data_IF_464420664100
#
_entry.id   IF_464420664100
#
_cell.length_a   1.000
_cell.length_b   1.000
_cell.length_c   1.000
_cell.angle_alpha   90.00
_cell.angle_beta   90.00
_cell.angle_gamma   90.00
#
_symmetry.space_group_name_H-M   'P 1'
#
loop_
_entity.id
_entity.type
_entity.pdbx_description
1 polymer ?
#
# COMPACT_ATOMS: atom_id res chain seq x y z
N UNK A 1 24.43 2.04 7.90
CA UNK A 1 22.67 1.22 7.44
C UNK A 1 22.70 1.23 6.18
N UNK A 2 22.60 -0.01 5.61
CA UNK A 2 22.28 -0.19 3.80
C UNK A 2 21.25 0.33 3.54
N UNK A 3 20.88 1.17 2.42
CA UNK A 3 19.58 1.83 1.61
C UNK A 3 18.41 0.47 1.88
N UNK A 4 18.57 -0.73 1.62
CA UNK A 4 17.94 -1.53 1.15
C UNK A 4 17.24 -2.02 2.94
N UNK A 5 17.91 -2.11 3.62
CA UNK A 5 17.53 -1.97 4.98
C UNK A 5 16.41 -0.82 5.64
N UNK A 6 16.99 0.14 5.42
CA UNK A 6 16.09 1.64 5.57
C UNK A 6 14.57 1.33 4.48
N UNK A 7 14.82 1.10 3.22
CA UNK A 7 13.68 0.68 2.66
C UNK A 7 12.67 -0.23 3.69
N UNK A 8 13.07 -1.43 3.85
CA UNK A 8 12.27 -2.40 4.64
C UNK A 8 12.38 -1.59 5.69
N UNK A 9 12.67 -1.67 7.02
CA UNK A 9 12.73 -0.85 8.07
C UNK A 9 11.79 -0.30 8.28
N UNK A 10 11.54 0.85 7.65
CA UNK A 10 10.47 2.05 6.77
C UNK A 10 8.96 1.42 6.61
N UNK A 11 9.11 0.83 5.53
CA UNK A 11 8.31 0.16 4.20
C UNK A 11 7.51 -0.87 5.16
N UNK A 12 7.94 -1.78 5.45
CA UNK A 12 7.08 -2.82 6.22
C UNK A 12 6.50 -2.20 7.38
N UNK A 13 6.90 -1.39 8.47
CA UNK A 13 5.69 -1.22 9.77
C UNK A 13 5.27 -0.16 9.09
N UNK A 14 4.99 0.63 8.13
CA UNK A 14 4.17 1.65 7.75
C UNK A 14 2.75 1.04 6.68
N UNK A 15 3.14 -0.15 6.02
CA UNK A 15 2.38 -0.80 5.33
C UNK A 15 1.30 -1.93 6.07
N UNK A 16 1.98 -2.35 7.34
CA UNK A 16 1.43 -3.37 7.90
C UNK A 16 0.18 -2.69 9.17
N UNK A 17 0.41 -1.30 9.31
CA UNK A 17 -0.11 -0.58 9.88
C UNK A 17 -1.22 -0.35 9.40
N UNK A 18 -0.94 -0.19 7.89
CA UNK A 18 -2.59 0.58 7.45
C UNK A 18 -2.92 -0.71 6.44
N UNK A 19 -2.42 -1.19 6.32
CA UNK A 19 -3.65 -2.66 5.65
C UNK A 19 -4.08 -3.32 7.04
N UNK A 20 -3.89 -3.43 8.10
CA UNK A 20 -4.71 -4.39 9.45
C UNK A 20 -5.67 -2.72 8.99
N UNK A 21 -5.89 -2.17 8.61
CA UNK A 21 -6.97 -0.47 8.79
C UNK A 21 -7.45 -0.44 7.66
N UNK A 22 -7.36 -1.56 6.23
CA UNK A 22 -7.25 -0.49 4.93
C UNK A 22 -9.05 -0.70 5.10
N UNK A 23 -9.90 -1.85 5.67
CA UNK A 23 -11.45 -1.63 5.26
C UNK A 23 -11.78 -0.28 5.62
N UNK A 24 -11.72 0.22 6.97
CA UNK A 24 -11.47 1.87 7.59
C UNK A 24 -11.30 2.99 6.66
N UNK A 25 -10.03 2.62 5.92
CA UNK A 25 -9.13 3.69 4.93
C UNK A 25 -10.15 3.56 3.91
N UNK A 26 -10.64 2.77 2.84
CA UNK A 26 -11.89 2.87 2.03
C UNK A 26 -13.02 3.52 2.17
N UNK A 27 -13.71 3.07 3.51
CA UNK A 27 -15.22 3.10 3.67
C UNK A 27 -15.12 4.92 4.15
N UNK A 28 -14.03 5.40 5.00
CA UNK A 28 -13.65 7.05 5.47
C UNK A 28 -13.20 7.78 4.59
N UNK A 29 -12.85 7.36 3.10
CA UNK A 29 -11.99 8.12 2.22
C UNK A 29 -10.81 8.58 2.99
N UNK A 30 -10.11 8.25 3.90
CA UNK A 30 -8.78 8.60 4.27
C UNK A 30 -7.49 8.25 3.24
N UNK A 31 -8.22 9.69 2.50
CA UNK A 31 -6.29 9.69 1.61
C UNK A 31 -4.79 9.73 2.14
N UNK A 32 -4.99 10.47 3.29
CA UNK A 32 -3.46 10.27 3.72
C UNK A 32 -2.65 9.38 4.16
N UNK A 33 -3.78 8.13 4.77
CA UNK A 33 -3.55 7.01 4.97
C UNK A 33 -3.52 6.28 3.45
N UNK A 34 -3.94 6.20 2.86
CA UNK A 34 -4.14 5.50 1.42
C UNK A 34 -2.23 6.04 0.84
N UNK A 35 -1.87 7.32 0.71
CA UNK A 35 -0.54 7.76 0.56
C UNK A 35 0.86 7.07 1.37
N UNK A 36 0.10 7.01 2.79
CA UNK A 36 1.58 6.20 3.16
C UNK A 36 1.57 4.98 3.42
N UNK A 37 0.68 4.39 2.69
CA UNK A 37 0.36 2.83 2.42
C UNK A 37 1.18 2.67 1.13
N UNK A 38 0.98 3.41 0.07
CA UNK A 38 1.94 3.52 -1.39
C UNK A 38 2.97 3.56 -1.09
N UNK A 39 3.44 5.17 -0.35
CA UNK A 39 4.99 5.04 0.12
C UNK A 39 5.50 3.75 0.97
N UNK A 40 4.73 3.25 1.85
CA UNK A 40 5.08 2.37 2.25
C UNK A 40 5.32 1.07 1.45
N UNK A 41 4.39 0.42 0.68
CA UNK A 41 4.85 -0.22 -0.70
C UNK A 41 5.97 -0.58 -1.47
N UNK A 42 5.76 0.98 -1.76
CA UNK A 42 6.83 1.25 -2.71
C UNK A 42 8.49 1.54 -2.62
N UNK A 43 8.45 1.76 -1.06
CA UNK A 43 9.99 1.58 -0.05
C UNK A 43 10.12 -0.14 0.11
N UNK A 44 8.90 -0.68 0.14
CA UNK A 44 9.29 -2.48 0.23
C UNK A 44 9.22 -3.10 -1.54
N UNK A 45 9.27 -2.14 -2.74
CA UNK A 45 9.25 -2.57 -4.24
C UNK A 45 11.01 -2.53 -4.20
N UNK A 46 11.28 -0.87 -4.57
CA UNK A 46 12.83 -0.65 -4.54
C UNK A 46 13.04 -1.57 -3.55
N UNK A 47 13.25 -1.93 -2.11
CA UNK A 47 13.92 -2.69 -1.47
C UNK A 47 14.34 -4.19 -1.91
N UNK A 48 13.06 -4.70 -2.18
CA UNK A 48 13.36 -6.12 -3.43
C UNK A 48 13.94 -6.10 -4.68
N UNK A 49 13.49 -5.00 -5.40
CA UNK A 49 14.54 -4.49 -6.52
C UNK A 49 16.01 -4.43 -6.36
N UNK A 50 16.48 -3.65 -5.52
CA UNK A 50 17.56 -3.44 -5.25
C UNK A 50 18.45 -5.09 -4.81
N UNK A 51 17.99 -5.97 -4.22
CA UNK A 51 18.09 -7.02 -3.56
C UNK A 51 18.10 -8.46 -4.61
N UNK A 52 17.84 -7.66 -5.79
CA UNK A 52 17.89 -8.51 -7.46
C UNK A 52 16.28 -9.62 -6.88
N UNK A 53 15.46 -9.49 -6.43
CA UNK A 53 14.40 -10.19 -6.00
C UNK A 53 12.83 -9.60 -6.49
N UNK A 54 12.75 -9.91 -7.98
CA UNK A 54 12.45 -9.11 -9.28
C UNK A 54 10.44 -9.71 -8.66
N UNK A 55 10.17 -10.98 -8.41
CA UNK A 55 9.26 -11.88 -8.16
C UNK A 55 8.55 -11.30 -6.64
N UNK A 56 9.07 -10.82 -5.91
CA UNK A 56 9.23 -9.84 -4.76
C UNK A 56 8.29 -8.49 -5.03
N UNK A 57 8.79 -8.12 -5.65
CA UNK A 57 9.12 -6.42 -6.25
C UNK A 57 7.30 -6.53 -7.20
N UNK A 58 7.33 -7.79 -8.08
CA UNK A 58 6.16 -7.88 -8.66
C UNK A 58 4.96 -8.38 -7.97
N UNK A 59 4.99 -8.91 -6.59
CA UNK A 59 4.23 -9.31 -5.71
C UNK A 59 3.46 -8.09 -5.20
N UNK A 60 4.61 -7.46 -4.63
CA UNK A 60 4.22 -6.00 -4.19
C UNK A 60 3.53 -5.14 -5.02
N UNK A 61 4.14 -4.63 -6.34
CA UNK A 61 3.45 -4.22 -6.97
C UNK A 61 2.03 -4.28 -7.81
N UNK A 62 1.62 -5.91 -7.62
CA UNK A 62 0.40 -6.73 -8.18
C UNK A 62 -0.27 -5.93 -7.04
N UNK A 63 0.03 -5.85 -5.68
CA UNK A 63 -0.66 -5.53 -3.80
C UNK A 63 -0.89 -3.99 -4.83
N UNK A 64 -0.51 -3.17 -4.68
CA UNK A 64 -0.04 -1.50 -4.92
C UNK A 64 -1.24 -1.29 -5.75
N UNK A 65 -1.28 -2.02 -7.09
CA UNK A 65 -2.20 -1.69 -8.14
C UNK A 65 -3.99 -2.50 -7.53
N UNK A 66 -3.85 -3.57 -7.10
CA UNK A 66 -4.88 -4.15 -6.24
C UNK A 66 -5.71 -3.15 -4.89
N UNK A 67 -5.00 -2.50 -4.13
CA UNK A 67 -5.34 -1.50 -3.30
C UNK A 67 -5.79 -0.56 -3.51
N UNK A 68 -5.19 0.07 -4.76
CA UNK A 68 -6.01 1.36 -5.32
C UNK A 68 -6.87 1.09 -6.34
N UNK A 69 -6.87 0.07 -7.09
CA UNK A 69 -8.43 -0.23 -6.88
C UNK A 69 -9.39 -0.25 -6.30
N UNK A 70 -9.40 -0.98 -5.09
CA UNK A 70 -10.04 -1.15 -4.14
C UNK A 70 -10.63 0.11 -3.42
N UNK A 71 -9.39 0.94 -3.39
CA UNK A 71 -9.85 2.73 -2.50
C UNK A 71 -10.77 2.90 -3.54
N UNK A 72 -10.49 3.19 -4.67
CA UNK A 72 -11.15 3.77 -5.36
C UNK A 72 -12.69 3.30 -5.97
N UNK A 73 -12.90 2.05 -5.93
CA UNK A 73 -13.94 1.09 -5.95
C UNK A 73 -14.93 1.37 -5.31
N UNK A 74 -14.35 0.69 -3.94
CA UNK A 74 -15.10 0.27 -2.58
C UNK A 74 -15.96 2.03 -2.05
N UNK A 75 -15.01 3.28 -2.21
CA UNK A 75 -15.55 4.29 -2.03
C UNK A 75 -16.96 4.82 -3.35
N UNK A 76 -16.70 4.12 -4.22
CA UNK A 76 -17.64 4.25 -5.07
C UNK A 76 -19.59 3.82 -4.97
N UNK A 77 -19.33 2.96 -4.21
CA UNK A 77 -20.34 1.76 -3.31
C UNK A 77 -21.19 2.71 -2.19
N UNK A 78 -20.20 3.14 -1.51
CA UNK A 78 -21.25 3.66 -0.58
C UNK A 78 -21.65 5.34 -0.97
N UNK A 79 -20.91 5.21 -1.70
CA UNK A 79 -22.00 6.69 -2.39
C UNK A 79 -22.80 6.70 -3.35
N UNK A 80 -23.12 5.27 -3.62
CA UNK A 80 -24.28 4.60 -4.62
C UNK A 80 -25.61 4.36 -3.55
N UNK A 81 -25.63 3.86 -2.08
CA UNK A 81 -26.04 3.57 -1.75
C UNK A 81 -27.08 4.49 -0.80
N UNK A 82 -26.76 5.60 -0.60
CA UNK A 82 -26.74 7.32 -0.08
C UNK A 82 -27.73 8.21 -0.99
N UNK A 83 -28.08 7.77 -2.34
CA UNK A 83 -29.04 8.73 -3.64
C UNK A 83 -30.06 7.93 -3.33
#
# INVERSE_FOLDING_TARGET
>A
MELRTALFGVGYPVSVVVISRFVPVVRERRWRWLVAHHLGVAAIIAGWALEGRHSAAAFNGAWLAASSAWYLLGGRRAGASAG
#
